data_IF_988894115217
#
_entry.id   IF_988894115217
#
_cell.length_a   1.000
_cell.length_b   1.000
_cell.length_c   1.000
_cell.angle_alpha   90.00
_cell.angle_beta   90.00
_cell.angle_gamma   90.00
#
_symmetry.space_group_name_H-M   'P 1'
#
loop_
_entity.id
_entity.type
_entity.pdbx_description
1 polymer ?
#
# COMPACT_ATOMS: atom_id res chain seq x y z
N UNK A 1 11.21 -14.84 -12.57
CA UNK A 1 12.03 -15.75 -11.82
C UNK A 1 13.88 -15.20 -11.29
N UNK A 2 13.86 -14.25 -10.80
CA UNK A 2 15.11 -13.52 -10.72
C UNK A 2 16.08 -14.04 -9.87
N UNK A 3 16.91 -15.14 -10.41
CA UNK A 3 17.81 -15.80 -9.01
C UNK A 3 19.26 -15.03 -9.42
N UNK A 4 19.77 -14.07 -8.57
CA UNK A 4 21.30 -14.35 -8.42
C UNK A 4 21.87 -15.37 -7.63
N UNK A 5 23.45 -16.32 -8.04
CA UNK A 5 23.86 -17.09 -7.29
C UNK A 5 25.46 -16.59 -6.74
N UNK A 6 25.61 -16.27 -5.60
CA UNK A 6 26.93 -15.77 -4.96
C UNK A 6 27.98 -16.54 -5.32
N UNK A 7 29.50 -16.21 -5.23
CA UNK A 7 30.41 -17.66 -5.57
C UNK A 7 30.42 -17.99 -4.00
N UNK A 8 29.64 -17.73 -2.90
CA UNK A 8 29.50 -17.96 -1.47
C UNK A 8 28.50 -19.34 -1.48
N UNK A 9 27.91 -20.00 -2.24
CA UNK A 9 27.02 -20.64 -2.64
C UNK A 9 25.59 -20.19 -1.44
N UNK A 10 25.76 -18.75 -1.69
CA UNK A 10 24.17 -18.31 -1.28
C UNK A 10 23.02 -18.03 -2.76
N UNK A 11 22.01 -18.60 -2.43
CA UNK A 11 20.82 -18.61 -3.39
C UNK A 11 20.04 -18.12 -3.07
N UNK A 12 19.91 -16.53 -3.19
CA UNK A 12 18.39 -15.92 -2.74
C UNK A 12 18.16 -15.64 -4.44
N UNK A 13 16.20 -15.77 -4.02
CA UNK A 13 15.26 -15.85 -5.47
C UNK A 13 14.24 -14.59 -4.41
N UNK A 14 14.27 -14.02 -6.10
CA UNK A 14 13.23 -13.11 -6.21
C UNK A 14 11.93 -13.35 -7.01
N UNK A 15 10.57 -13.22 -5.80
CA UNK A 15 9.18 -13.86 -6.76
C UNK A 15 9.02 -13.04 -7.41
N UNK A 16 8.74 -12.53 -8.50
CA UNK A 16 8.16 -10.91 -9.33
C UNK A 16 7.37 -11.32 -10.07
N UNK A 17 5.92 -10.31 -9.74
CA UNK A 17 5.19 -10.39 -10.65
C UNK A 17 5.30 -9.25 -11.70
N UNK A 18 4.83 -9.73 -12.90
CA UNK A 18 4.91 -8.57 -13.33
C UNK A 18 3.70 -8.70 -14.27
N UNK A 19 2.99 -7.12 -14.48
CA UNK A 19 1.54 -6.73 -15.18
C UNK A 19 1.78 -6.69 -16.39
N UNK A 20 0.96 -6.52 -17.34
CA UNK A 20 1.22 -6.67 -18.80
C UNK A 20 1.45 -4.38 -18.85
N UNK A 21 1.15 -3.70 -18.28
CA UNK A 21 1.77 -2.57 -18.05
C UNK A 21 3.47 -2.55 -17.84
N UNK A 22 4.23 -3.32 -17.70
CA UNK A 22 5.30 -4.22 -17.41
C UNK A 22 5.63 -3.31 -15.63
N UNK A 23 4.66 -3.28 -15.03
CA UNK A 23 5.16 -2.68 -13.53
C UNK A 23 5.55 -4.19 -12.03
N UNK A 24 6.78 -4.10 -12.06
CA UNK A 24 6.72 -5.51 -11.17
C UNK A 24 6.80 -5.25 -9.37
N UNK A 25 5.95 -6.51 -9.08
CA UNK A 25 5.63 -6.40 -7.29
C UNK A 25 6.77 -7.39 -7.06
N UNK A 26 6.98 -7.08 -6.15
CA UNK A 26 8.17 -8.17 -5.21
C UNK A 26 6.54 -8.99 -4.23
N UNK A 27 6.84 -10.09 -4.39
CA UNK A 27 5.94 -11.40 -4.14
C UNK A 27 6.46 -11.89 -2.49
N UNK A 28 7.98 -12.09 -2.98
CA UNK A 28 8.55 -12.89 -1.54
C UNK A 28 9.96 -12.76 -1.68
N UNK A 29 10.75 -12.64 -1.31
CA UNK A 29 12.25 -12.79 -1.01
C UNK A 29 12.40 -14.46 -0.38
N UNK A 30 12.99 -14.67 -1.01
CA UNK A 30 13.66 -15.99 -0.34
C UNK A 30 15.11 -16.98 -0.87
N UNK A 31 15.50 -17.11 0.59
CA UNK A 31 17.30 -17.76 0.41
C UNK A 31 16.45 -19.55 0.55
N UNK A 32 17.63 -19.92 -0.25
CA UNK A 32 17.44 -21.10 -0.62
C UNK A 32 19.17 -21.94 -0.74
N UNK A 33 19.87 -21.13 -0.02
CA UNK A 33 21.38 -21.65 0.27
C UNK A 33 21.20 -22.81 0.69
N UNK A 34 20.93 -23.51 1.53
CA UNK A 34 20.61 -24.88 1.63
C UNK A 34 20.00 -25.97 1.08
N UNK A 35 19.37 -25.45 -0.13
CA UNK A 35 18.22 -26.46 -0.57
C UNK A 35 18.21 -26.22 -1.98
N UNK A 36 19.02 -25.09 -2.78
CA UNK A 36 19.12 -24.97 -4.02
C UNK A 36 19.17 -26.28 -5.65
N UNK A 37 19.89 -26.89 -5.17
CA UNK A 37 20.33 -27.63 -5.94
C UNK A 37 18.66 -28.71 -6.80
N UNK A 38 17.97 -28.58 -6.19
CA UNK A 38 16.67 -29.44 -6.94
C UNK A 38 15.77 -28.64 -7.70
N UNK A 39 15.81 -28.77 -8.63
CA UNK A 39 14.87 -28.36 -9.46
C UNK A 39 13.11 -28.63 -9.29
N UNK A 40 12.85 -29.96 -8.70
CA UNK A 40 11.73 -30.17 -8.17
C UNK A 40 11.54 -29.09 -6.85
N UNK A 41 11.87 -29.32 -6.00
CA UNK A 41 12.14 -27.95 -4.61
C UNK A 41 11.61 -26.41 -5.10
N UNK A 42 12.58 -25.72 -6.23
CA UNK A 42 11.85 -24.74 -6.81
C UNK A 42 10.79 -24.68 -6.69
N UNK A 43 9.96 -25.53 -8.33
CA UNK A 43 8.79 -25.83 -8.67
C UNK A 43 7.77 -26.05 -7.49
N UNK A 44 7.50 -26.98 -6.64
CA UNK A 44 6.61 -26.86 -5.54
C UNK A 44 7.40 -25.48 -4.96
N UNK A 45 7.96 -24.81 -4.26
CA UNK A 45 8.13 -23.33 -3.94
C UNK A 45 7.00 -22.73 -4.65
N UNK A 46 6.95 -22.60 -5.95
CA UNK A 46 6.63 -21.78 -6.99
C UNK A 46 5.23 -22.07 -7.02
N UNK A 47 4.77 -23.36 -7.09
CA UNK A 47 3.00 -23.88 -6.61
C UNK A 47 2.71 -23.67 -5.06
N UNK A 48 3.33 -22.82 -4.33
CA UNK A 48 3.17 -22.75 -2.91
C UNK A 48 2.77 -21.46 -2.79
N UNK A 49 3.65 -20.83 -3.33
CA UNK A 49 3.66 -19.44 -3.46
C UNK A 49 2.26 -18.83 -4.71
N UNK A 50 1.90 -19.58 -5.28
CA UNK A 50 0.53 -19.40 -6.06
C UNK A 50 -0.25 -19.77 -5.49
N UNK A 51 -0.48 -20.85 -4.70
CA UNK A 51 -1.76 -21.21 -3.77
C UNK A 51 -1.76 -20.30 -2.97
N UNK A 52 -0.71 -19.86 -2.11
CA UNK A 52 -0.78 -18.70 -1.00
C UNK A 52 -1.24 -17.32 -1.47
N UNK A 53 -0.69 -17.19 -3.23
CA UNK A 53 -1.37 -15.37 -3.50
C UNK A 53 -2.87 -16.41 -4.29
N UNK A 54 -4.14 -16.41 -3.34
CA UNK A 54 -5.50 -16.36 -3.72
C UNK A 54 -5.36 -15.31 -4.75
N UNK A 55 -6.50 -15.81 -5.72
CA UNK A 55 -6.93 -14.67 -6.87
C UNK A 55 -7.75 -13.63 -5.83
N UNK A 56 -7.61 -13.50 -4.71
CA UNK A 56 -8.56 -12.53 -3.64
C UNK A 56 -7.05 -12.06 -3.64
N UNK A 57 -5.92 -12.07 -3.31
CA UNK A 57 -5.12 -11.34 -2.47
C UNK A 57 -4.52 -10.39 -3.93
N UNK A 58 -4.24 -11.15 -4.91
CA UNK A 58 -3.65 -10.96 -6.41
C UNK A 58 -4.65 -9.61 -6.82
N UNK A 59 -6.06 -9.76 -6.85
CA UNK A 59 -6.95 -8.84 -7.15
C UNK A 59 -7.27 -7.57 -6.02
N UNK A 60 -6.76 -8.06 -4.94
CA UNK A 60 -6.35 -6.99 -4.02
C UNK A 60 -5.15 -5.73 -4.49
N UNK A 61 -4.30 -6.14 -4.83
CA UNK A 61 -2.76 -5.55 -5.36
C UNK A 61 -2.80 -4.71 -6.71
N UNK A 62 -4.23 -5.48 -7.59
CA UNK A 62 -4.50 -4.60 -8.81
C UNK A 62 -5.29 -3.91 -8.58
N UNK A 63 -6.16 -4.11 -7.73
CA UNK A 63 -7.32 -2.76 -7.45
C UNK A 63 -6.83 -1.61 -6.41
N UNK A 64 -5.82 -1.95 -5.66
CA UNK A 64 -4.92 -1.18 -4.88
C UNK A 64 -4.19 -0.28 -6.17
N UNK A 65 -3.76 -0.78 -6.84
CA UNK A 65 -2.76 -0.30 -8.01
C UNK A 65 -3.84 0.64 -9.19
N UNK A 66 -4.84 0.07 -9.31
CA UNK A 66 -5.77 0.91 -10.64
C UNK A 66 -5.96 1.89 -9.38
N UNK A 67 -6.47 2.34 -8.38
CA UNK A 67 -6.74 3.52 -7.37
C UNK A 67 -5.92 4.19 -7.52
N UNK A 68 -4.65 4.15 -6.65
CA UNK A 68 -3.48 4.48 -6.79
C UNK A 68 -3.58 5.41 -8.04
N UNK A 69 -3.42 4.88 -9.35
CA UNK A 69 -3.33 5.67 -10.89
C UNK A 69 -4.58 6.66 -10.50
N UNK A 70 -5.85 6.23 -10.52
CA UNK A 70 -6.85 7.08 -10.84
C UNK A 70 -6.68 8.20 -10.11
N UNK A 71 -6.38 8.14 -8.39
CA UNK A 71 -6.11 8.89 -7.49
C UNK A 71 -4.98 9.81 -8.06
N UNK A 72 -3.70 9.51 -8.33
CA UNK A 72 -2.58 10.51 -8.98
C UNK A 72 -3.25 11.56 -9.97
N UNK A 73 -3.88 10.89 -11.00
CA UNK A 73 -4.44 11.45 -11.73
C UNK A 73 -5.78 12.52 -11.38
N UNK A 74 -6.67 12.17 -10.69
CA UNK A 74 -7.62 13.05 -9.87
C UNK A 74 -6.79 14.53 -9.55
N UNK A 75 -5.61 13.84 -8.36
CA UNK A 75 -5.25 15.19 -7.96
C UNK A 75 -4.45 16.23 -9.18
N UNK A 76 -4.72 15.62 -10.14
CA UNK A 76 -3.51 16.76 -11.17
C UNK A 76 -4.87 17.59 -11.32
N UNK A 77 -6.33 17.40 -11.47
CA UNK A 77 -7.35 18.62 -11.76
C UNK A 77 -7.09 19.43 -10.81
N UNK A 78 -7.76 20.49 -11.65
CA UNK A 78 -7.39 21.94 -11.00
C UNK A 78 -8.70 22.20 -9.83
N UNK A 79 -9.48 21.46 -9.98
CA UNK A 79 -11.02 21.62 -9.04
C UNK A 79 -10.54 20.63 -8.15
N UNK A 80 -10.07 19.65 -8.11
CA UNK A 80 -9.42 18.58 -7.26
C UNK A 80 -8.22 19.12 -6.00
N UNK A 81 -7.49 19.65 -6.88
CA UNK A 81 -6.02 20.72 -6.02
C UNK A 81 -6.80 21.61 -4.99
N UNK A 82 -7.68 22.81 -5.83
CA UNK A 82 -8.37 23.91 -4.62
C UNK A 82 -9.20 23.13 -3.50
N UNK A 83 -10.22 22.27 -3.60
CA UNK A 83 -10.94 21.17 -2.99
C UNK A 83 -9.82 21.06 -1.66
N UNK A 84 -8.60 20.23 -2.01
CA UNK A 84 -7.65 19.56 -1.48
C UNK A 84 -6.92 20.75 -0.25
N UNK A 85 -7.27 21.78 -1.13
CA UNK A 85 -6.05 22.97 -0.36
C UNK A 85 -7.56 23.36 0.41
N UNK A 86 -8.46 23.52 0.02
CA UNK A 86 -9.49 24.42 1.17
C UNK A 86 -9.67 23.95 2.52
N UNK A 87 -9.30 22.00 2.16
CA UNK A 87 -9.54 21.69 3.07
C UNK A 87 -7.85 21.42 3.90
N UNK A 88 -7.37 21.51 3.85
CA UNK A 88 -5.92 22.26 4.25
C UNK A 88 -6.06 23.25 5.20
N UNK A 89 -6.69 24.30 4.91
CA UNK A 89 -6.94 25.59 5.73
C UNK A 89 -7.92 25.90 6.48
N UNK A 90 -9.17 25.02 6.25
CA UNK A 90 -10.13 24.39 7.13
C UNK A 90 -9.25 23.65 8.40
N UNK A 91 -8.70 22.68 8.05
CA UNK A 91 -8.08 21.97 8.85
C UNK A 91 -6.96 22.80 10.24
N UNK A 92 -6.37 23.74 9.54
CA UNK A 92 -5.42 24.53 9.74
C UNK A 92 -5.85 25.34 11.19
N UNK A 93 -7.00 26.11 10.17
CA UNK A 93 -8.06 26.91 10.92
C UNK A 93 -8.25 26.36 12.54
N UNK A 94 -8.84 25.17 12.53
CA UNK A 94 -9.47 23.96 13.42
C UNK A 94 -8.52 23.62 14.52
N UNK A 95 -6.56 23.73 14.29
CA UNK A 95 -5.65 23.38 14.99
C UNK A 95 -6.06 24.49 15.43
N UNK A 96 -5.04 25.66 15.07
CA UNK A 96 -4.64 27.08 15.64
C UNK A 96 -5.60 28.16 16.07
N UNK A 97 -6.74 27.46 16.28
CA UNK A 97 -7.61 28.80 16.56
C UNK A 97 -8.14 28.12 17.89
N UNK A 98 -8.12 28.33 19.09
CA UNK A 98 -8.46 28.19 20.48
C UNK A 98 -9.86 27.72 20.67
N UNK A 99 -10.57 28.98 20.05
CA UNK A 99 -12.10 28.78 20.40
C UNK A 99 -12.73 28.02 19.27
N UNK A 100 -12.07 27.69 18.14
CA UNK A 100 -12.83 26.92 16.94
C UNK A 100 -12.33 25.57 17.33
N UNK A 101 -10.95 25.17 17.92
CA UNK A 101 -11.22 23.79 18.29
C UNK A 101 -11.84 23.54 19.12
N UNK A 102 -12.07 23.93 20.40
CA UNK A 102 -12.98 24.04 21.57
C UNK A 102 -14.52 23.42 21.16
N UNK A 103 -14.85 24.23 20.16
CA UNK A 103 -16.18 24.36 19.61
C UNK A 103 -16.11 22.77 19.09
N UNK A 104 -14.98 22.66 18.09
CA UNK A 104 -15.07 21.22 17.28
C UNK A 104 -14.79 20.39 18.33
N UNK A 105 -14.21 20.07 19.01
CA UNK A 105 -14.18 18.74 20.13
C UNK A 105 -15.74 18.74 20.69
N UNK A 106 -16.27 20.10 21.15
CA UNK A 106 -17.77 19.92 21.63
C UNK A 106 -18.60 19.35 20.65
N UNK A 107 -18.51 19.34 19.47
CA UNK A 107 -19.40 18.89 18.26
C UNK A 107 -18.88 17.21 18.00
N UNK A 108 -17.60 16.94 18.23
CA UNK A 108 -17.26 15.89 17.90
C UNK A 108 -17.41 14.74 19.28
N UNK A 109 -17.90 15.38 20.65
CA UNK A 109 -18.65 14.82 21.93
C UNK A 109 -20.29 14.55 21.78
N UNK A 110 -20.33 15.54 21.04
CA UNK A 110 -22.22 15.76 20.63
C UNK A 110 -22.73 14.44 19.94
N UNK A 111 -21.70 14.72 19.03
CA UNK A 111 -22.03 13.25 17.50
C UNK A 111 -21.75 11.92 18.17
N UNK A 112 -20.96 11.99 19.33
CA UNK A 112 -20.48 10.21 19.61
C UNK A 112 -19.56 10.11 18.79
N UNK A 113 -19.01 11.09 18.12
CA UNK A 113 -17.61 10.55 16.99
C UNK A 113 -16.51 10.06 18.10
N UNK A 114 -15.63 9.20 18.04
CA UNK A 114 -14.52 8.58 18.67
C UNK A 114 -12.99 9.21 18.01
N UNK A 115 -11.87 9.67 18.66
CA UNK A 115 -10.89 10.33 18.77
C UNK A 115 -10.47 11.72 18.63
N UNK A 116 -11.73 12.19 19.21
CA UNK A 116 -11.93 14.28 19.48
C UNK A 116 -10.70 15.27 18.80
N UNK A 117 -10.31 14.29 17.79
CA UNK A 117 -9.35 15.12 16.75
C UNK A 117 -10.09 14.86 14.86
N UNK A 118 -9.26 15.84 14.12
CA UNK A 118 -9.41 15.87 12.51
C UNK A 118 -8.56 14.54 12.44
N UNK A 119 -8.48 13.66 11.78
CA UNK A 119 -7.54 12.86 11.16
C UNK A 119 -7.03 13.60 9.84
N UNK A 120 -5.82 13.23 9.67
CA UNK A 120 -5.37 14.08 8.53
C UNK A 120 -5.21 13.46 7.29
N UNK A 121 -5.00 11.90 7.79
CA UNK A 121 -4.64 10.68 7.29
C UNK A 121 -5.64 9.51 7.64
N UNK A 122 -5.51 8.81 6.87
CA UNK A 122 -6.10 6.72 6.96
C UNK A 122 -4.80 6.00 6.77
N UNK A 123 -4.77 5.38 7.58
CA UNK A 123 -3.90 4.26 7.31
C UNK A 123 -4.61 3.28 6.28
N UNK A 124 -3.95 3.06 5.04
CA UNK A 124 -4.55 1.88 4.23
C UNK A 124 -4.31 0.89 4.32
N UNK A 125 -4.39 -0.23 5.26
CA UNK A 125 -3.69 -1.87 5.18
C UNK A 125 -3.42 -2.61 3.36
#
# INVERSE_FOLDING_TARGET
LDGWIIPTMESIYNYLVTTDIRKEYLISLRDYSDQSYMSEFLANEISDIIEQLSSEKFAAICATHAINLIAADLVQLESVKKLINNCGRINHFFKTSYSSHSLLTKGFVNMKIKNDELKTWVKTY
#
